data_IF_323885984764
#
_entry.id   IF_323885984764
#
_cell.length_a   1.000
_cell.length_b   1.000
_cell.length_c   1.000
_cell.angle_alpha   90.00
_cell.angle_beta   90.00
_cell.angle_gamma   90.00
#
_symmetry.space_group_name_H-M   'P 1'
#
loop_
_entity.id
_entity.type
_entity.pdbx_description
1 polymer ?
#
# COMPACT_ATOMS: atom_id res chain seq x y z
N UNK A 1 -25.33 -13.35 -9.50
CA UNK A 1 -24.32 -12.63 -10.14
C UNK A 1 -23.25 -14.14 -10.45
N UNK A 2 -23.35 -13.87 -12.05
CA UNK A 2 -23.21 -15.56 -12.37
C UNK A 2 -21.35 -15.50 -12.40
N UNK A 3 -21.07 -16.70 -12.30
CA UNK A 3 -19.57 -17.61 -12.67
C UNK A 3 -19.25 -17.07 -14.03
N UNK A 4 -19.69 -16.71 -14.89
CA UNK A 4 -19.45 -16.15 -16.57
C UNK A 4 -18.74 -15.00 -15.96
N UNK A 5 -19.51 -13.54 -16.04
CA UNK A 5 -19.46 -12.45 -15.55
C UNK A 5 -17.70 -12.00 -14.55
N UNK A 6 -17.40 -13.26 -14.07
CA UNK A 6 -16.18 -12.58 -12.51
C UNK A 6 -15.43 -13.41 -13.54
N UNK A 7 -15.18 -14.49 -14.58
CA UNK A 7 -14.27 -14.85 -15.31
C UNK A 7 -13.89 -13.99 -16.23
N UNK A 8 -15.22 -13.21 -17.01
CA UNK A 8 -14.91 -12.45 -18.31
C UNK A 8 -13.89 -10.94 -17.62
N UNK A 9 -14.46 -10.57 -15.97
CA UNK A 9 -13.78 -9.46 -15.17
C UNK A 9 -12.36 -10.27 -15.02
N UNK A 10 -12.02 -11.14 -14.59
CA UNK A 10 -10.38 -11.76 -15.05
C UNK A 10 -9.71 -12.19 -15.68
N UNK A 11 -10.69 -12.17 -17.21
CA UNK A 11 -9.87 -12.20 -17.87
C UNK A 11 -9.36 -10.71 -18.56
N UNK A 12 -10.33 -9.76 -18.45
CA UNK A 12 -9.97 -8.26 -18.92
C UNK A 12 -9.04 -7.92 -17.98
N UNK A 13 -9.10 -8.21 -16.57
CA UNK A 13 -7.86 -7.16 -15.64
C UNK A 13 -6.75 -8.39 -16.08
N UNK A 14 -6.75 -9.27 -16.48
CA UNK A 14 -5.09 -10.37 -16.66
C UNK A 14 -5.08 -9.75 -18.50
N UNK A 15 -5.70 -9.28 -19.10
CA UNK A 15 -5.75 -8.54 -20.30
C UNK A 15 -4.97 -7.01 -20.21
N UNK A 16 -5.90 -6.37 -19.29
CA UNK A 16 -5.55 -4.95 -19.00
C UNK A 16 -3.77 -4.79 -18.16
N UNK A 17 -3.61 -6.03 -17.33
CA UNK A 17 -2.46 -6.28 -16.80
C UNK A 17 -1.09 -6.44 -17.87
N UNK A 18 -1.67 -7.46 -18.84
CA UNK A 18 -0.53 -7.57 -19.93
C UNK A 18 -0.65 -6.74 -20.68
N UNK A 19 -1.10 -5.43 -21.12
CA UNK A 19 -1.26 -4.39 -22.32
C UNK A 19 -0.49 -3.31 -21.26
N UNK A 20 0.11 -3.77 -19.81
CA UNK A 20 0.61 -2.40 -18.68
C UNK A 20 2.06 -2.60 -19.88
N UNK A 21 2.41 -1.41 -20.29
CA UNK A 21 3.87 -1.21 -20.63
C UNK A 21 4.50 -1.61 -19.95
N UNK A 22 5.63 -2.70 -20.61
CA UNK A 22 6.62 -2.98 -20.29
C UNK A 22 7.54 -2.08 -20.07
N UNK A 23 8.42 -2.92 -19.09
CA UNK A 23 9.27 -1.80 -18.41
C UNK A 23 10.13 -0.70 -19.02
N UNK A 24 9.27 0.67 -19.01
CA UNK A 24 9.58 1.83 -19.39
C UNK A 24 11.18 2.40 -18.39
N UNK A 25 11.90 1.35 -17.67
CA UNK A 25 13.47 1.60 -17.44
C UNK A 25 13.02 2.78 -15.85
N UNK A 26 11.52 2.34 -15.23
CA UNK A 26 11.15 2.81 -13.74
C UNK A 26 12.01 2.03 -12.69
N UNK A 27 12.84 2.94 -12.11
CA UNK A 27 14.11 2.64 -10.92
C UNK A 27 12.91 2.93 -9.72
N UNK A 28 12.02 2.14 -9.56
CA UNK A 28 11.13 3.07 -7.77
C UNK A 28 11.97 2.63 -6.84
N UNK A 29 13.04 2.07 -6.88
CA UNK A 29 13.96 2.17 -5.28
C UNK A 29 15.03 3.32 -5.52
N UNK A 30 14.81 4.26 -5.98
CA UNK A 30 15.37 5.58 -6.73
C UNK A 30 14.29 6.27 -5.68
N UNK A 31 13.06 6.07 -6.04
CA UNK A 31 11.66 6.83 -5.45
C UNK A 31 11.89 6.26 -4.12
N UNK A 32 12.05 5.23 -3.45
CA UNK A 32 11.85 5.04 -1.86
C UNK A 32 13.21 5.19 -1.16
N UNK A 33 14.51 5.47 -2.62
CA UNK A 33 15.51 6.23 -1.37
C UNK A 33 15.10 7.63 -0.71
N UNK A 34 14.54 8.60 -1.62
CA UNK A 34 14.35 9.45 -2.04
C UNK A 34 13.34 9.77 -0.78
N UNK A 35 12.24 8.90 -0.77
CA UNK A 35 11.28 8.80 0.67
C UNK A 35 11.75 8.76 2.09
N UNK A 36 12.72 7.74 1.95
CA UNK A 36 13.63 7.48 3.37
C UNK A 36 14.25 9.44 3.56
N UNK A 37 15.18 9.37 2.87
CA UNK A 37 15.61 10.73 2.99
C UNK A 37 14.51 12.00 3.27
N UNK A 38 13.64 12.16 2.73
CA UNK A 38 12.47 13.33 2.99
C UNK A 38 11.93 12.53 4.42
N UNK A 39 11.84 11.68 4.81
CA UNK A 39 11.38 11.23 5.61
C UNK A 39 12.42 11.39 7.12
N UNK A 40 13.82 11.20 7.22
CA UNK A 40 14.56 11.82 7.88
C UNK A 40 14.43 13.65 8.03
N UNK A 41 14.77 14.03 7.09
CA UNK A 41 14.50 15.49 6.73
C UNK A 41 12.75 16.00 7.64
N UNK A 42 12.19 15.08 7.07
CA UNK A 42 10.69 15.59 8.13
C UNK A 42 10.95 15.42 9.84
N UNK A 43 11.02 14.37 10.30
CA UNK A 43 11.82 13.97 11.10
C UNK A 43 12.13 15.25 12.17
N UNK A 44 13.38 15.49 11.37
CA UNK A 44 14.44 16.05 11.68
C UNK A 44 13.93 17.60 12.04
N UNK A 45 12.84 18.42 11.24
CA UNK A 45 12.15 19.32 10.61
C UNK A 45 10.71 19.43 11.73
N UNK A 46 10.43 18.46 12.25
CA UNK A 46 9.38 18.74 12.77
C UNK A 46 8.68 19.44 13.90
N UNK A 47 7.64 19.90 14.15
CA UNK A 47 6.98 21.33 15.17
C UNK A 47 7.01 20.32 16.40
N UNK A 48 7.65 21.00 17.17
CA UNK A 48 7.70 20.85 18.57
C UNK A 48 6.28 20.41 19.44
N UNK A 49 5.16 21.66 18.80
CA UNK A 49 4.13 22.05 19.26
C UNK A 49 3.39 20.76 18.28
N UNK A 50 3.83 20.06 17.74
CA UNK A 50 2.63 19.46 16.76
C UNK A 50 2.64 17.68 16.99
N UNK A 51 1.94 17.18 17.54
CA UNK A 51 2.00 15.42 17.38
C UNK A 51 2.30 15.27 16.59
N UNK A 52 3.39 14.32 16.63
CA UNK A 52 3.66 12.97 15.48
C UNK A 52 2.72 12.04 14.61
N UNK A 53 2.37 12.63 13.75
CA UNK A 53 1.41 11.57 12.95
C UNK A 53 2.01 11.53 11.47
N UNK A 54 1.01 10.37 10.84
CA UNK A 54 1.01 10.56 9.33
C UNK A 54 -0.32 9.27 9.14
N UNK A 55 -0.68 9.76 7.77
CA UNK A 55 -1.58 9.13 7.37
C UNK A 55 -0.94 7.91 6.77
N UNK A 56 -1.26 6.45 6.72
CA UNK A 56 -1.21 5.56 6.45
C UNK A 56 -1.90 4.79 5.45
N UNK A 57 -1.24 4.19 4.10
CA UNK A 57 -1.88 3.69 3.46
C UNK A 57 -1.33 2.46 2.68
N UNK A 58 -2.28 1.46 2.64
CA UNK A 58 -1.71 0.08 1.58
C UNK A 58 -2.24 0.18 0.87
N UNK A 59 -2.18 0.63 -0.32
CA UNK A 59 -2.62 0.26 -1.62
C UNK A 59 -1.95 -0.53 -2.94
N UNK A 60 -3.02 -0.91 -3.55
CA UNK A 60 -1.88 -1.21 -4.93
C UNK A 60 -1.96 -0.48 -5.79
N UNK A 61 -1.31 -0.44 -7.35
CA UNK A 61 -1.04 0.17 -8.36
C UNK A 61 -2.39 0.15 -8.85
N UNK A 62 -3.82 -0.42 -8.73
CA UNK A 62 -4.54 -0.63 -9.84
C UNK A 62 -5.71 0.15 -8.56
N UNK A 63 -5.10 0.61 -8.00
CA UNK A 63 -6.19 1.20 -6.82
C UNK A 63 -5.92 3.10 -6.79
N UNK A 64 -5.57 3.31 -7.56
CA UNK A 64 -4.71 5.02 -7.73
C UNK A 64 -6.18 5.90 -8.04
N UNK A 65 -6.53 5.26 -8.57
CA UNK A 65 -7.95 6.62 -8.58
C UNK A 65 -8.86 6.75 -7.25
N UNK A 66 -9.25 5.72 -6.87
CA UNK A 66 -9.53 5.76 -5.79
C UNK A 66 -9.40 6.15 -4.30
N UNK A 67 -7.76 6.05 -4.16
CA UNK A 67 -6.45 6.39 -3.78
C UNK A 67 -6.70 8.18 -3.80
N UNK A 68 -6.74 8.54 -5.00
CA UNK A 68 -6.52 10.18 -5.21
C UNK A 68 -7.72 10.85 -5.13
N UNK A 69 -8.93 9.89 -4.91
CA UNK A 69 -9.97 10.92 -4.56
C UNK A 69 -10.04 10.24 -3.19
N UNK A 70 -9.89 9.82 -2.21
CA UNK A 70 -9.98 9.69 -1.11
C UNK A 70 -8.96 11.04 -0.45
N UNK A 71 -7.92 11.02 -0.78
CA UNK A 71 -7.36 11.63 -0.70
C UNK A 71 -7.74 13.43 -0.79
N UNK A 72 -8.66 13.40 -2.01
CA UNK A 72 -8.96 14.99 -2.75
C UNK A 72 -9.77 15.31 -1.21
N UNK A 73 -10.73 14.43 -1.20
CA UNK A 73 -11.60 14.37 0.17
C UNK A 73 -11.21 15.00 1.49
N UNK A 74 -10.01 13.68 1.72
CA UNK A 74 -9.40 14.65 2.95
C UNK A 74 -8.80 15.65 3.15
N UNK A 75 -8.02 15.86 1.92
CA UNK A 75 -7.34 17.16 1.84
C UNK A 75 -8.10 18.29 1.80
N UNK A 76 -9.56 18.12 1.33
CA UNK A 76 -10.64 19.42 1.19
C UNK A 76 -11.13 19.60 2.41
N UNK A 77 -10.91 18.34 3.22
CA UNK A 77 -11.63 18.59 4.70
C UNK A 77 -10.66 18.93 5.74
N UNK A 78 -9.47 18.75 5.72
CA UNK A 78 -9.22 18.56 6.96
C UNK A 78 -7.37 19.23 6.25
N UNK A 79 -6.80 18.00 5.82
CA UNK A 79 -4.87 17.97 5.43
C UNK A 79 -4.83 19.39 5.08
N UNK A 80 -5.42 20.00 4.02
CA UNK A 80 -4.90 21.03 3.63
C UNK A 80 -4.83 22.34 4.30
N UNK A 81 -5.55 22.36 5.39
CA UNK A 81 -5.36 22.99 6.29
C UNK A 81 -3.85 23.10 7.15
N UNK A 82 -3.28 25.09 7.48
CA UNK A 82 -1.74 25.18 7.33
C UNK A 82 -1.24 24.53 8.63
N UNK A 83 -2.69 24.22 9.97
CA UNK A 83 -1.97 23.19 10.58
C UNK A 83 -2.31 21.90 11.07
N UNK A 84 -2.88 21.25 9.85
CA UNK A 84 -2.97 19.71 9.55
C UNK A 84 -1.78 19.16 8.73
N UNK A 85 -1.68 19.45 7.82
CA UNK A 85 -0.44 19.36 6.96
C UNK A 85 0.28 17.67 7.23
N UNK A 86 -0.10 17.21 7.32
CA UNK A 86 0.53 15.71 8.08
C UNK A 86 0.89 14.71 6.24
N UNK A 87 1.92 14.46 6.76
CA UNK A 87 2.27 13.35 5.29
C UNK A 87 1.65 11.86 5.08
N UNK A 88 1.69 12.12 3.66
CA UNK A 88 1.44 10.07 3.77
C UNK A 88 2.19 9.47 3.17
N UNK A 89 1.98 7.93 4.13
CA UNK A 89 2.82 7.51 3.80
C UNK A 89 1.77 6.12 2.95
N UNK A 90 2.37 5.52 1.64
CA UNK A 90 1.71 4.92 0.67
C UNK A 90 3.10 3.67 0.65
N UNK A 91 2.11 2.06 0.87
CA UNK A 91 2.98 1.32 1.09
C UNK A 91 2.33 0.43 -0.07
N UNK A 92 3.28 -0.79 -0.81
CA UNK A 92 2.52 -1.85 -1.08
C UNK A 92 3.57 -3.12 -1.11
N UNK A 93 2.73 -4.33 -1.55
CA UNK A 93 3.59 -5.45 -1.80
C UNK A 93 4.33 -5.25 -3.02
N UNK A 94 4.12 -4.65 -4.14
CA UNK A 94 4.90 -4.90 -5.26
C UNK A 94 5.59 -3.20 -5.46
N UNK A 95 6.27 -2.72 -5.95
CA UNK A 95 6.68 -1.79 -6.93
C UNK A 95 5.80 -0.98 -7.07
N UNK A 96 5.21 0.66 -6.81
CA UNK A 96 4.59 1.41 -6.93
C UNK A 96 5.13 1.76 -8.59
N UNK A 97 3.59 1.75 -9.28
CA UNK A 97 3.77 2.47 -11.01
C UNK A 97 4.51 3.96 -10.67
N UNK A 98 5.09 4.27 -11.82
CA UNK A 98 5.49 5.66 -12.37
C UNK A 98 3.87 6.37 -12.03
N UNK A 99 2.95 6.19 -12.82
CA UNK A 99 1.85 6.81 -13.04
C UNK A 99 1.13 7.17 -11.27
N UNK A 100 1.05 5.85 -10.70
CA UNK A 100 0.76 5.98 -9.48
C UNK A 100 1.23 6.88 -8.60
N UNK A 101 2.58 6.76 -8.25
CA UNK A 101 3.66 7.48 -8.74
C UNK A 101 3.31 9.24 -8.27
N UNK A 102 3.56 9.35 -9.47
CA UNK A 102 2.78 10.76 -10.22
C UNK A 102 1.59 11.60 -10.18
N UNK A 103 0.39 10.55 -10.07
CA UNK A 103 -0.96 10.83 -9.76
C UNK A 103 -1.20 10.91 -8.81
N UNK A 104 -0.06 10.41 -7.60
CA UNK A 104 -0.67 10.37 -5.86
C UNK A 104 -0.28 11.76 -5.58
N UNK A 105 1.33 12.00 -5.91
CA UNK A 105 1.64 13.35 -5.72
C UNK A 105 1.07 14.43 -5.98
N UNK A 106 0.29 14.33 -7.37
CA UNK A 106 -0.16 15.87 -7.93
C UNK A 106 -1.49 15.64 -6.53
N UNK A 107 -2.46 14.87 -6.23
CA UNK A 107 -3.36 15.15 -5.27
C UNK A 107 -3.73 15.45 -4.52
N UNK A 108 -2.03 16.14 -4.09
CA UNK A 108 -1.46 16.64 -2.25
C UNK A 108 -0.82 17.87 -2.20
N UNK A 109 -0.86 19.10 -1.64
CA UNK A 109 0.01 19.30 -1.52
C UNK A 109 0.98 19.30 -0.19
N UNK A 110 1.24 17.87 0.75
CA UNK A 110 1.40 17.03 1.54
C UNK A 110 2.39 16.48 1.15
N UNK A 111 3.55 16.04 2.07
CA UNK A 111 5.22 15.46 1.41
C UNK A 111 3.76 14.34 1.77
N UNK A 112 4.05 13.30 0.20
CA UNK A 112 4.38 12.02 0.55
C UNK A 112 5.34 10.81 0.30
N UNK A 113 5.58 9.76 1.17
CA UNK A 113 6.54 8.86 0.93
C UNK A 113 5.87 7.56 0.71
N UNK A 114 6.98 6.81 0.03
CA UNK A 114 6.48 5.50 -1.07
C UNK A 114 7.21 4.52 -0.57
N UNK A 115 6.76 3.39 -0.22
CA UNK A 115 7.73 2.57 0.22
C UNK A 115 7.06 1.02 -0.20
N UNK A 116 8.19 -0.14 0.22
CA UNK A 116 7.77 -1.55 -0.47
C UNK A 116 7.68 -2.63 0.51
N UNK A 117 6.89 -3.16 0.91
CA UNK A 117 6.65 -4.06 1.71
C UNK A 117 7.73 -4.95 1.80
N UNK A 118 8.87 -5.28 2.48
CA UNK A 118 9.56 -6.95 2.13
C UNK A 118 8.56 -8.14 2.09
N UNK A 119 8.90 -8.70 1.29
CA UNK A 119 7.95 -10.18 0.69
C UNK A 119 8.08 -11.16 2.09
N UNK A 120 9.48 -10.94 2.88
CA UNK A 120 9.19 -11.64 4.02
C UNK A 120 7.92 -11.62 5.18
N UNK A 121 7.84 -10.11 4.81
CA UNK A 121 6.47 -9.98 6.09
C UNK A 121 5.21 -9.70 5.37
N UNK A 122 5.48 -10.50 4.02
CA UNK A 122 3.83 -10.42 2.77
C UNK A 122 3.88 -12.33 3.11
N UNK A 123 4.76 -12.92 3.02
CA UNK A 123 4.23 -14.29 3.08
C UNK A 123 4.12 -15.08 3.99
N UNK A 124 3.50 -16.47 3.89
CA UNK A 124 2.97 -17.22 4.76
C UNK A 124 4.43 -17.87 5.36
N UNK A 125 4.81 -17.73 6.34
CA UNK A 125 5.78 -18.48 7.00
C UNK A 125 6.24 -20.01 6.53
N UNK A 126 7.17 -20.24 6.76
CA UNK A 126 8.20 -21.32 6.13
C UNK A 126 7.05 -22.50 7.54
N UNK A 127 6.67 -21.94 8.22
CA UNK A 127 6.62 -23.03 9.41
C UNK A 127 4.99 -23.60 9.53
N UNK A 128 4.28 -22.96 8.55
CA UNK A 128 2.88 -23.37 8.02
C UNK A 128 2.97 -24.05 6.41
N UNK A 129 2.21 -25.52 6.87
CA UNK A 129 2.08 -25.97 5.35
C UNK A 129 1.47 -25.33 4.65
N UNK A 130 1.49 -25.23 3.46
CA UNK A 130 1.09 -24.65 2.09
C UNK A 130 -0.74 -25.38 1.78
N UNK A 131 -0.50 -26.46 1.54
CA UNK A 131 -1.60 -27.69 1.36
C UNK A 131 -2.68 -27.26 2.60
N UNK A 132 -2.36 -27.30 3.64
CA UNK A 132 -3.25 -27.02 5.38
C UNK A 132 -4.00 -25.45 4.73
N UNK A 133 -3.33 -24.37 4.39
CA UNK A 133 -3.32 -23.11 3.98
C UNK A 133 -4.54 -23.37 2.84
N UNK A 134 -4.08 -23.80 1.63
CA UNK A 134 -5.15 -23.94 0.40
C UNK A 134 -6.47 -24.63 1.07
N UNK A 135 -6.69 -25.87 1.65
CA UNK A 135 -7.55 -26.67 2.40
C UNK A 135 -8.82 -25.81 2.77
N UNK A 136 -8.00 -24.91 3.95
CA UNK A 136 -8.27 -23.77 4.54
C UNK A 136 -9.17 -22.67 3.91
N UNK A 137 -8.39 -22.05 2.82
CA UNK A 137 -8.65 -20.91 2.01
C UNK A 137 -10.21 -21.87 1.09
N UNK A 138 -10.58 -23.11 0.51
CA UNK A 138 -11.30 -24.06 -0.42
C UNK A 138 -12.17 -23.82 0.91
N UNK A 139 -11.95 -24.56 2.02
CA UNK A 139 -13.37 -24.19 3.21
C UNK A 139 -13.90 -22.72 3.39
N UNK A 140 -13.23 -21.97 2.92
CA UNK A 140 -13.99 -20.36 3.55
C UNK A 140 -14.10 -19.70 1.89
N UNK A 141 -13.97 -20.70 0.94
CA UNK A 141 -14.41 -20.09 -0.08
C UNK A 141 -16.00 -19.24 -0.94
N UNK A 142 -16.94 -19.88 0.18
CA UNK A 142 -18.57 -19.44 0.26
C UNK A 142 -18.34 -17.87 0.69
N UNK A 143 -17.68 -17.58 1.92
CA UNK A 143 -17.27 -16.29 2.39
C UNK A 143 -16.41 -15.32 1.50
N UNK A 144 -17.34 -13.70 1.59
CA UNK A 144 -16.34 -12.53 1.10
C UNK A 144 -15.03 -12.32 1.63
N UNK A 145 -13.97 -12.62 0.50
CA UNK A 145 -13.02 -12.55 0.79
C UNK A 145 -12.35 -13.63 1.81
N UNK A 146 -13.08 -15.21 1.92
CA UNK A 146 -12.33 -16.26 2.67
C UNK A 146 -11.32 -17.00 1.91
N UNK A 147 -11.20 -17.40 0.36
CA UNK A 147 -10.54 -17.51 -0.38
C UNK A 147 -9.31 -16.58 -0.46
N UNK A 148 -8.99 -15.33 -0.13
CA UNK A 148 -8.07 -14.23 -0.46
C UNK A 148 -6.81 -14.46 0.35
N UNK A 149 -5.83 -14.69 -0.34
CA UNK A 149 -4.40 -15.18 0.60
C UNK A 149 -4.33 -13.54 0.84
N UNK A 150 -4.23 -12.61 -0.08
CA UNK A 150 -3.50 -11.35 -0.01
C UNK A 150 -4.55 -10.53 1.16
N UNK A 151 -5.96 -10.70 1.45
CA UNK A 151 -6.60 -10.06 2.45
C UNK A 151 -6.44 -10.74 3.77
N UNK A 152 -5.77 -12.45 3.95
CA UNK A 152 -5.30 -12.80 5.12
C UNK A 152 -3.79 -12.46 5.66
N UNK A 153 -3.10 -11.91 5.14
CA UNK A 153 -1.47 -11.25 5.17
C UNK A 153 -1.46 -9.88 5.22
N UNK A 154 -2.64 -9.33 5.07
CA UNK A 154 -2.85 -7.99 5.36
C UNK A 154 -3.10 -7.88 7.03
N UNK A 155 -3.62 -8.48 7.26
CA UNK A 155 -4.18 -8.98 9.43
C UNK A 155 -2.61 -8.55 9.58
N UNK A 156 -2.29 -9.51 9.77
CA UNK A 156 -0.70 -10.02 10.39
C UNK A 156 0.54 -8.87 9.77
N UNK A 157 0.25 -8.25 9.13
CA UNK A 157 1.08 -6.80 8.65
C UNK A 157 0.80 -5.72 9.19
N UNK A 158 -0.59 -5.32 9.44
CA UNK A 158 -1.28 -4.27 10.09
C UNK A 158 -0.61 -4.50 11.59
N UNK A 159 -0.91 -5.54 12.21
CA UNK A 159 -0.79 -5.97 13.39
C UNK A 159 0.83 -5.90 13.88
N UNK A 160 1.71 -6.54 12.91
CA UNK A 160 3.08 -5.86 12.75
C UNK A 160 3.75 -4.86 12.87
N UNK A 161 3.06 -3.85 11.61
CA UNK A 161 3.60 -2.88 11.90
C UNK A 161 3.19 -1.75 12.84
N UNK A 162 2.01 -2.32 13.59
CA UNK A 162 1.29 -1.36 14.91
C UNK A 162 1.86 -1.82 15.75
N UNK A 163 2.45 -3.15 16.30
CA UNK A 163 2.85 -3.47 17.36
C UNK A 163 4.31 -4.04 17.25
N UNK A 164 5.07 -2.75 16.30
CA UNK A 164 6.44 -3.61 15.94
C UNK A 164 7.05 -2.67 17.67
N UNK A 165 8.25 -3.75 18.43
CA UNK A 165 8.62 -3.44 19.72
C UNK A 165 10.05 -2.08 19.14
N UNK A 166 10.38 -0.87 19.93
CA UNK A 166 11.21 -0.22 20.06
C UNK A 166 12.57 -0.64 19.56
N UNK A 167 12.63 -1.63 19.47
CA UNK A 167 14.31 -2.37 19.55
C UNK A 167 14.49 -2.53 17.46
N UNK A 168 13.56 -2.36 17.14
CA UNK A 168 13.20 -3.12 15.61
C UNK A 168 13.24 -1.47 14.63
N UNK A 169 13.50 -0.11 15.56
CA UNK A 169 13.11 0.86 14.66
C UNK A 169 14.03 1.28 14.40
N UNK A 170 15.77 0.83 14.13
CA UNK A 170 16.96 1.05 13.70
C UNK A 170 17.73 -0.17 12.47
N UNK A 171 17.09 0.12 11.10
CA UNK A 171 16.96 -0.06 10.27
C UNK A 171 16.41 1.04 9.22
#
# INVERSE_FOLDING_TARGET
RTWLERERLIENLRREISTAPEDDGWDFRAVERSSLARRDALLAAWPEDKPRGAYFVLARNVDAGGVVRSLRDLERTFNAKPHARYPYVFVNDEPFSRSFVEEVSRATNATVLFGQVPPEHWSVPDAIDPLAVEDSLQALSNLPHGASVPYRLHVPLLLWLLLRPPAARRV
#
